data_IF_430727047876
#
_entry.id   IF_430727047876
#
_cell.length_a   1.000
_cell.length_b   1.000
_cell.length_c   1.000
_cell.angle_alpha   90.00
_cell.angle_beta   90.00
_cell.angle_gamma   90.00
#
_symmetry.space_group_name_H-M   'P 1'
#
loop_
_entity.id
_entity.type
_entity.pdbx_description
1 polymer ?
#
# COMPACT_ATOMS: atom_id res chain seq x y z
N UNK A 1 -2.26 15.78 1.84
CA UNK A 1 -2.14 14.63 2.73
C UNK A 1 -2.29 13.44 2.17
N UNK A 2 -0.83 12.83 2.11
CA UNK A 2 -0.94 11.52 1.73
C UNK A 2 -2.09 10.58 1.71
N UNK A 3 -3.04 10.46 1.33
CA UNK A 3 -4.59 9.62 2.24
C UNK A 3 -3.86 8.33 2.32
N UNK A 4 -3.05 7.29 2.67
CA UNK A 4 -2.81 6.07 2.69
C UNK A 4 -3.44 5.67 4.13
N UNK A 5 -4.65 5.12 3.49
CA UNK A 5 -6.06 3.58 4.60
C UNK A 5 -4.99 2.95 5.53
N UNK A 6 -5.21 2.73 6.72
CA UNK A 6 -4.67 2.27 7.44
C UNK A 6 -5.20 0.70 7.15
N UNK A 7 -5.17 -0.19 6.13
CA UNK A 7 -5.38 -1.71 5.89
C UNK A 7 -4.40 -2.14 5.73
N UNK A 8 -4.66 -3.70 6.41
CA UNK A 8 -3.80 -4.72 6.14
C UNK A 8 -4.01 -5.03 4.50
N UNK A 9 -3.34 -4.88 3.99
CA UNK A 9 -3.12 -5.24 2.03
C UNK A 9 -2.20 -6.03 1.75
N UNK A 10 -1.85 -7.34 1.43
CA UNK A 10 -1.25 -7.50 0.54
C UNK A 10 -0.49 -7.22 -0.63
N UNK A 11 0.50 -7.52 -1.37
CA UNK A 11 0.69 -6.38 -2.78
C UNK A 11 1.92 -6.95 -3.22
N UNK A 12 2.20 -6.66 -4.16
CA UNK A 12 3.74 -6.87 -4.89
C UNK A 12 4.55 -5.95 -5.83
N UNK A 13 3.47 -4.93 -6.14
CA UNK A 13 3.67 -3.57 -6.42
C UNK A 13 2.90 -2.55 -6.23
N UNK A 14 3.52 -1.42 -6.62
CA UNK A 14 2.98 0.11 -5.78
C UNK A 14 0.85 0.15 -6.61
N UNK A 15 0.67 -0.19 -7.57
CA UNK A 15 -0.33 -0.60 -7.98
C UNK A 15 -1.83 -1.29 -7.74
N UNK A 16 -1.00 -2.31 -6.44
CA UNK A 16 -2.13 -3.07 -5.60
C UNK A 16 -2.60 -2.19 -4.99
N UNK A 17 -1.95 -1.28 -4.29
CA UNK A 17 -1.73 -0.65 -3.32
C UNK A 17 -3.61 0.46 -3.30
N UNK A 18 -4.01 0.73 -2.49
CA UNK A 18 -5.43 2.04 -2.38
C UNK A 18 -4.91 3.30 -2.24
N UNK A 19 -5.28 4.34 -3.35
CA UNK A 19 -4.91 5.66 -3.24
C UNK A 19 -3.46 5.75 -3.24
N UNK A 20 -2.83 6.60 -2.54
CA UNK A 20 -1.40 6.78 -2.35
C UNK A 20 -0.47 6.02 -1.43
N UNK A 21 -1.23 4.76 -1.11
CA UNK A 21 -0.06 3.75 -0.50
C UNK A 21 0.94 3.40 -1.37
N UNK A 22 2.11 2.96 -1.26
CA UNK A 22 2.94 2.13 -1.66
C UNK A 22 3.26 0.79 -1.45
N UNK A 23 3.83 -0.22 -2.26
CA UNK A 23 4.23 -1.40 -1.83
C UNK A 23 5.42 -1.42 -0.92
N UNK A 24 5.14 -1.91 0.13
CA UNK A 24 6.49 -2.41 1.30
C UNK A 24 7.16 -3.15 1.21
N UNK A 25 8.16 -3.33 1.18
CA UNK A 25 9.20 -4.78 1.13
C UNK A 25 8.84 -5.77 1.98
N UNK A 26 8.21 -6.05 2.58
CA UNK A 26 7.30 -6.59 3.41
C UNK A 26 6.26 -7.39 3.02
N UNK A 27 5.36 -6.78 1.54
CA UNK A 27 4.65 -7.33 1.10
C UNK A 27 3.38 -6.67 1.40
N UNK A 28 2.85 -5.61 1.70
CA UNK A 28 2.24 -5.03 2.13
C UNK A 28 1.86 -3.40 2.23
N UNK A 29 0.61 -2.69 1.76
CA UNK A 29 0.63 -1.80 1.59
C UNK A 29 0.66 -0.76 2.67
N UNK A 30 1.31 0.56 2.62
CA UNK A 30 1.18 1.40 3.66
C UNK A 30 2.18 2.79 3.10
#
# INVERSE_FOLDING_TARGET
ERRCPRILKQCKRDSDCPGECICMAHGFCG
#
